data_IF_756552628598
#
_entry.id   IF_756552628598
#
_cell.length_a   1.000
_cell.length_b   1.000
_cell.length_c   1.000
_cell.angle_alpha   90.00
_cell.angle_beta   90.00
_cell.angle_gamma   90.00
#
_symmetry.space_group_name_H-M   'P 1'
#
loop_
_entity.id
_entity.type
_entity.pdbx_description
1 polymer ?
#
# COMPACT_ATOMS: atom_id res chain seq x y z
N UNK A 1 -11.08 39.73 -4.94
CA UNK A 1 -11.95 38.43 -5.10
C UNK A 1 -10.33 37.21 -4.31
N UNK A 2 -10.93 37.06 -3.07
CA UNK A 2 -9.84 36.35 -2.60
C UNK A 2 -9.86 34.75 -3.20
N UNK A 3 -8.99 33.57 -3.38
CA UNK A 3 -9.25 32.65 -3.82
C UNK A 3 -9.04 31.63 -2.90
N UNK A 4 -10.19 31.30 -3.13
CA UNK A 4 -10.40 30.26 -1.87
C UNK A 4 -9.09 29.17 -1.78
N UNK A 5 -8.64 29.11 -0.67
CA UNK A 5 -7.59 28.41 -0.18
C UNK A 5 -8.01 26.68 -0.19
N UNK A 6 -7.42 26.06 -0.90
CA UNK A 6 -7.09 24.23 -1.09
C UNK A 6 -6.59 24.54 0.65
N UNK A 7 -7.31 23.63 0.98
CA UNK A 7 -7.14 22.64 2.17
C UNK A 7 -6.06 21.73 1.94
N UNK A 8 -4.62 22.60 2.28
CA UNK A 8 -3.49 22.14 2.38
C UNK A 8 -3.61 20.57 3.53
N UNK A 9 -2.88 19.34 2.94
CA UNK A 9 -3.16 18.37 3.56
C UNK A 9 -2.24 18.26 5.22
N UNK A 10 -1.96 19.39 5.12
CA UNK A 10 -1.31 20.32 6.75
C UNK A 10 -2.40 20.55 7.45
N UNK A 11 -3.87 20.42 7.22
CA UNK A 11 -4.96 20.66 8.23
C UNK A 11 -5.06 20.06 8.90
N UNK A 12 -4.97 18.56 9.10
CA UNK A 12 -4.86 17.77 9.92
C UNK A 12 -3.73 17.36 10.44
N UNK A 13 -3.10 17.39 11.81
CA UNK A 13 -2.55 16.33 12.12
C UNK A 13 -2.98 14.71 12.69
N UNK A 14 -3.26 14.49 11.51
CA UNK A 14 -3.68 12.82 11.52
C UNK A 14 -1.99 12.21 12.35
N UNK A 15 -2.24 11.48 13.38
CA UNK A 15 -1.45 10.48 13.94
C UNK A 15 -1.28 9.15 12.66
N UNK A 16 -0.64 9.79 11.74
CA UNK A 16 -0.89 8.42 10.25
C UNK A 16 -0.02 7.80 10.94
N UNK A 17 -0.21 6.07 11.00
CA UNK A 17 1.21 5.01 11.17
C UNK A 17 0.77 4.73 9.72
N UNK A 18 -0.31 4.05 9.44
CA UNK A 18 -0.27 2.82 8.12
C UNK A 18 -0.33 3.73 6.76
N UNK A 19 -0.95 4.99 6.66
CA UNK A 19 -1.10 5.73 5.63
C UNK A 19 0.29 6.77 5.54
N UNK A 20 0.75 6.61 6.61
CA UNK A 20 2.22 7.72 6.59
C UNK A 20 2.73 7.70 5.46
N UNK A 21 3.41 6.76 4.85
CA UNK A 21 3.87 6.48 3.61
C UNK A 21 3.06 7.40 2.38
N UNK A 22 1.72 7.26 1.79
CA UNK A 22 1.17 7.80 1.10
C UNK A 22 0.68 9.13 1.64
N UNK A 23 0.87 9.82 2.98
CA UNK A 23 1.46 11.20 3.09
C UNK A 23 2.31 11.80 2.69
N UNK A 24 3.28 11.15 2.94
CA UNK A 24 4.95 11.67 2.71
C UNK A 24 4.89 12.01 1.09
N UNK A 25 4.57 11.03 0.52
CA UNK A 25 4.71 11.26 -0.79
C UNK A 25 3.30 12.17 -1.74
N UNK A 26 2.39 12.41 -0.74
CA UNK A 26 1.69 13.85 -1.34
C UNK A 26 2.59 14.67 -1.42
N UNK A 27 3.17 15.12 0.13
CA UNK A 27 3.49 16.08 0.29
C UNK A 27 4.73 16.21 -0.72
N UNK A 28 5.53 15.23 -0.73
CA UNK A 28 7.04 15.18 -1.54
C UNK A 28 6.53 15.53 -3.10
N UNK A 29 5.86 15.58 -3.64
CA UNK A 29 4.87 15.38 -4.64
C UNK A 29 3.98 16.49 -4.88
N UNK A 30 3.76 17.29 -3.69
CA UNK A 30 3.46 18.27 -3.67
C UNK A 30 1.28 18.61 -3.99
N UNK A 31 0.82 17.46 -3.44
CA UNK A 31 -0.61 17.15 -4.51
C UNK A 31 -1.27 17.10 -2.50
N UNK A 32 -2.68 17.52 -3.07
CA UNK A 32 -3.47 17.82 -1.90
C UNK A 32 -4.46 16.50 -1.99
N UNK A 33 -5.36 16.49 -0.95
CA UNK A 33 -6.04 15.45 -0.77
C UNK A 33 -7.33 15.49 -1.89
N UNK A 34 -7.71 16.82 -2.61
CA UNK A 34 -8.66 17.12 -3.71
C UNK A 34 -7.68 16.46 -4.75
N UNK A 35 -6.34 16.28 -5.06
CA UNK A 35 -5.92 15.90 -6.11
C UNK A 35 -6.15 14.74 -6.61
N UNK A 36 -5.64 14.21 -5.56
CA UNK A 36 -6.25 12.50 -5.34
C UNK A 36 -7.25 12.12 -5.48
N UNK A 37 -7.82 12.69 -4.74
CA UNK A 37 -9.39 12.58 -5.34
C UNK A 37 -9.95 12.55 -6.59
N UNK A 38 -9.23 13.73 -7.36
CA UNK A 38 -9.61 14.31 -8.77
C UNK A 38 -9.07 13.00 -9.43
N UNK A 39 -7.96 12.28 -9.00
CA UNK A 39 -7.57 11.42 -10.04
C UNK A 39 -7.63 9.84 -10.07
N UNK A 40 -8.32 9.60 -8.50
CA UNK A 40 -8.93 8.47 -8.52
C UNK A 40 -10.40 8.70 -9.41
N UNK A 41 -11.11 9.72 -9.50
CA UNK A 41 -12.34 9.77 -9.67
C UNK A 41 -13.14 9.73 -8.64
N UNK A 42 -12.62 10.02 -7.04
CA UNK A 42 -13.52 9.92 -6.07
C UNK A 42 -13.91 11.28 -5.25
N UNK A 43 -15.22 11.55 -4.83
CA UNK A 43 -15.36 12.63 -3.50
C UNK A 43 -13.92 12.98 -3.40
N UNK A 44 -13.80 14.11 -2.70
CA UNK A 44 -12.65 14.65 -1.68
C UNK A 44 -13.33 13.95 -0.43
N UNK A 45 -14.29 13.46 0.37
CA UNK A 45 -14.48 13.27 1.67
C UNK A 45 -14.22 11.56 1.37
N UNK A 46 -14.11 11.48 0.11
CA UNK A 46 -13.43 9.56 0.65
C UNK A 46 -12.35 9.46 1.14
N UNK A 47 -11.40 10.10 -0.10
CA UNK A 47 -10.01 10.60 0.14
C UNK A 47 -9.20 11.04 1.67
N UNK A 48 -10.47 11.77 2.00
CA UNK A 48 -10.40 12.83 3.69
C UNK A 48 -10.41 11.45 4.19
N UNK A 49 -11.71 10.25 4.08
CA UNK A 49 -11.59 9.45 5.20
C UNK A 49 -10.44 8.76 5.56
N UNK A 50 -10.06 8.31 4.22
CA UNK A 50 -9.10 7.16 4.21
C UNK A 50 -8.22 7.40 5.28
N UNK A 51 -7.31 8.95 5.25
CA UNK A 51 -6.35 9.81 6.02
C UNK A 51 -7.22 9.87 7.58
N UNK A 52 -8.11 10.03 7.95
CA UNK A 52 -8.97 9.63 9.09
C UNK A 52 -9.32 8.41 9.39
N UNK A 53 -9.12 7.75 8.91
CA UNK A 53 -9.05 6.24 9.58
C UNK A 53 -7.94 5.51 9.29
N UNK A 54 -6.64 6.06 8.83
CA UNK A 54 -5.55 5.72 8.64
C UNK A 54 -5.57 3.91 7.77
N UNK A 55 -6.58 3.75 6.57
CA UNK A 55 -6.70 2.91 6.26
C UNK A 55 -7.25 2.92 4.80
N UNK A 56 -6.69 1.98 4.29
CA UNK A 56 -7.84 2.10 2.76
C UNK A 56 -8.02 0.72 1.94
N UNK A 57 -8.52 -0.01 1.49
CA UNK A 57 -8.20 -1.10 0.78
C UNK A 57 -7.20 -0.94 -0.40
N UNK A 58 -5.98 -2.12 -0.64
CA UNK A 58 -4.84 -1.88 -0.82
C UNK A 58 -5.19 -1.79 -2.49
N UNK A 59 -5.98 -2.13 -3.20
CA UNK A 59 -6.68 -2.23 -4.69
C UNK A 59 -6.64 -0.65 -4.72
N UNK A 60 -7.34 0.04 -4.09
CA UNK A 60 -7.34 1.91 -4.25
C UNK A 60 -5.73 2.37 -4.10
N UNK A 61 -4.84 1.54 -3.47
CA UNK A 61 -3.29 2.19 -3.20
C UNK A 61 -3.00 1.92 -4.59
N UNK A 62 -2.68 1.04 -4.75
CA UNK A 62 -1.78 0.44 -6.53
C UNK A 62 -2.69 1.32 -7.47
N UNK A 63 -3.92 1.38 -7.39
CA UNK A 63 -4.70 2.38 -8.66
C UNK A 63 -4.60 3.74 -8.35
N UNK A 64 -4.02 4.05 -7.60
CA UNK A 64 -3.57 5.52 -6.98
C UNK A 64 -2.54 5.93 -7.70
N UNK A 65 -1.28 4.69 -7.35
CA UNK A 65 0.18 5.23 -7.66
C UNK A 65 -0.02 4.38 -9.26
N UNK A 66 -0.18 3.98 -9.59
CA UNK A 66 -0.52 3.78 -11.35
C UNK A 66 -1.49 4.93 -11.86
N UNK A 67 -2.04 5.13 -11.41
CA UNK A 67 -2.74 6.91 -12.02
C UNK A 67 -1.76 7.78 -11.89
N UNK A 68 -1.18 8.01 -11.01
CA UNK A 68 0.18 8.67 -11.11
C UNK A 68 1.36 8.71 -11.84
N UNK A 69 1.40 7.96 -12.64
CA UNK A 69 2.67 7.08 -13.40
C UNK A 69 3.72 6.14 -11.92
N UNK A 70 3.48 5.46 -11.37
CA UNK A 70 4.19 5.33 -10.18
C UNK A 70 3.75 3.59 -10.06
N UNK A 71 4.84 3.07 -10.20
CA UNK A 71 4.72 1.07 -9.90
C UNK A 71 5.12 1.72 -7.92
N UNK A 72 4.12 0.89 -7.19
CA UNK A 72 4.21 0.63 -5.69
C UNK A 72 4.49 -0.65 -5.60
N UNK A 73 5.45 -1.25 -4.92
CA UNK A 73 5.63 -2.77 -4.62
C UNK A 73 5.99 -2.76 -3.30
N UNK A 74 5.01 -3.67 -2.00
CA UNK A 74 5.11 -4.07 -0.81
C UNK A 74 6.14 -5.48 -0.84
N UNK A 75 6.83 -5.43 0.45
CA UNK A 75 7.39 -6.67 0.74
C UNK A 75 6.81 -7.03 2.48
N UNK A 76 7.26 -8.11 2.65
CA UNK A 76 7.16 -8.13 4.02
C UNK A 76 8.52 -9.45 4.37
N UNK A 77 9.37 -8.59 5.24
CA UNK A 77 10.85 -9.08 6.11
C UNK A 77 10.98 -9.29 7.24
N UNK A 78 12.19 -10.25 7.89
CA UNK A 78 12.21 -10.28 8.94
C UNK A 78 12.56 -8.46 9.37
N UNK A 79 12.72 -8.17 10.52
CA UNK A 79 13.29 -7.00 11.25
C UNK A 79 14.55 -7.46 11.20
N UNK A 80 15.60 -8.18 11.30
CA UNK A 80 16.19 -8.83 11.73
C UNK A 80 17.04 -9.12 10.72
N UNK A 81 16.76 -9.44 9.18
CA UNK A 81 17.11 -9.54 7.62
C UNK A 81 18.08 -7.79 7.90
N UNK A 82 19.29 -7.38 7.80
CA UNK A 82 20.14 -6.60 6.84
C UNK A 82 19.51 -6.72 5.61
N UNK A 83 19.18 -5.51 4.88
CA UNK A 83 19.27 -5.99 3.30
C UNK A 83 20.60 -6.39 2.52
N UNK A 84 20.23 -7.63 2.54
CA UNK A 84 21.64 -8.24 2.02
C UNK A 84 21.31 -8.17 0.63
N UNK A 85 22.71 -6.81 -0.53
CA UNK A 85 22.02 -6.12 -1.27
C UNK A 85 22.14 -7.80 -2.52
N UNK A 86 22.27 -9.21 -2.16
CA UNK A 86 22.61 -10.06 -3.09
C UNK A 86 21.86 -11.20 -2.50
N UNK A 87 20.85 -11.38 -1.64
CA UNK A 87 20.01 -12.39 -2.08
C UNK A 87 18.86 -12.00 -2.73
N UNK A 88 18.76 -12.33 -4.12
CA UNK A 88 17.31 -13.10 -4.41
C UNK A 88 16.94 -14.16 -4.29
N UNK A 89 16.56 -13.99 -2.82
CA UNK A 89 15.15 -15.49 -2.86
C UNK A 89 14.30 -15.42 -4.53
N UNK A 90 14.73 -15.77 -5.40
CA UNK A 90 13.95 -16.21 -6.80
C UNK A 90 13.09 -17.20 -6.27
N UNK A 91 12.09 -16.80 -5.31
CA UNK A 91 10.67 -18.04 -5.32
C UNK A 91 10.10 -18.61 -7.10
N UNK A 92 11.19 -18.47 -7.66
CA UNK A 92 10.37 -19.36 -8.88
C UNK A 92 9.51 -20.03 -8.41
N UNK A 93 8.50 -19.86 -9.39
CA UNK A 93 7.06 -20.11 -9.60
C UNK A 93 5.67 -19.80 -9.34
N UNK A 94 5.77 -18.94 -9.29
CA UNK A 94 4.13 -17.55 -9.75
C UNK A 94 4.47 -16.27 -10.28
N UNK A 95 4.67 -16.78 -11.49
CA UNK A 95 4.30 -15.43 -12.46
C UNK A 95 2.46 -16.18 -13.11
N UNK A 96 1.73 -15.67 -12.05
CA UNK A 96 -0.12 -15.66 -12.62
C UNK A 96 0.21 -14.72 -13.92
N UNK A 97 -0.87 -14.83 -14.51
CA UNK A 97 -0.99 -14.21 -15.95
C UNK A 97 -1.13 -13.16 -15.76
N UNK A 98 -2.48 -12.60 -14.59
CA UNK A 98 -2.55 -11.36 -13.93
C UNK A 98 -1.78 -11.25 -11.99
N UNK A 99 -0.95 -10.32 -12.27
CA UNK A 99 -0.58 -9.95 -11.03
C UNK A 99 -1.23 -9.78 -10.03
N UNK A 100 -1.40 -10.27 -8.63
CA UNK A 100 -2.29 -10.41 -7.94
C UNK A 100 -1.87 -9.03 -6.54
N UNK A 101 -3.00 -8.43 -6.13
CA UNK A 101 -2.41 -7.73 -5.19
C UNK A 101 -1.74 -7.76 -4.02
N UNK A 102 -2.41 -8.81 -3.49
CA UNK A 102 -1.84 -9.56 -2.24
C UNK A 102 -0.60 -10.79 -2.63
N UNK A 103 -0.36 -10.82 -3.94
CA UNK A 103 0.87 -12.06 -3.82
C UNK A 103 2.22 -12.27 -3.22
N UNK A 104 2.22 -10.58 -2.61
CA UNK A 104 3.32 -10.23 -1.64
C UNK A 104 2.85 -11.00 -0.16
N UNK A 105 1.95 -10.54 0.29
CA UNK A 105 1.48 -11.25 1.61
C UNK A 105 1.50 -12.62 1.53
N UNK A 106 0.62 -13.14 0.67
CA UNK A 106 0.48 -14.82 0.00
C UNK A 106 1.75 -15.64 0.00
N UNK A 107 3.23 -14.61 -0.24
CA UNK A 107 4.80 -15.00 -0.28
C UNK A 107 5.03 -15.20 1.15
N UNK A 108 5.29 -14.06 1.55
CA UNK A 108 5.41 -14.07 3.07
C UNK A 108 4.36 -14.84 4.16
N UNK A 109 3.48 -14.99 3.89
CA UNK A 109 2.63 -15.95 4.84
C UNK A 109 3.34 -17.34 4.97
N UNK A 110 3.97 -17.74 3.20
CA UNK A 110 4.19 -19.08 3.02
C UNK A 110 5.42 -19.14 3.73
N UNK A 111 6.36 -18.49 4.05
CA UNK A 111 7.93 -18.51 3.90
C UNK A 111 7.88 -18.11 5.56
N UNK A 112 7.10 -17.45 6.21
CA UNK A 112 6.76 -17.41 7.53
C UNK A 112 6.33 -18.58 8.58
N UNK A 113 5.35 -19.59 7.24
CA UNK A 113 4.83 -20.45 7.76
C UNK A 113 3.62 -20.05 8.53
N UNK A 114 2.81 -19.19 8.38
CA UNK A 114 1.84 -18.50 8.83
C UNK A 114 0.55 -19.12 8.06
N UNK A 115 -0.07 -19.96 8.90
CA UNK A 115 -1.14 -20.28 8.55
C UNK A 115 -3.00 -19.53 8.37
N UNK A 116 -3.74 -19.87 7.88
CA UNK A 116 -4.81 -18.91 7.62
C UNK A 116 -5.74 -19.05 9.63
N UNK A 117 -5.64 -20.17 10.20
CA UNK A 117 -6.16 -20.19 11.29
C UNK A 117 -5.74 -19.25 11.95
N UNK A 118 -3.73 -19.24 12.26
CA UNK A 118 -3.11 -18.13 12.64
C UNK A 118 -3.55 -16.48 12.29
N UNK A 119 -4.00 -16.54 11.32
CA UNK A 119 -4.19 -14.83 10.51
C UNK A 119 -5.33 -14.60 11.44
N UNK A 120 -6.81 -15.34 11.61
CA UNK A 120 -7.68 -15.51 11.98
C UNK A 120 -7.82 -15.21 13.38
N UNK A 121 -7.05 -15.61 14.55
CA UNK A 121 -6.58 -15.68 16.07
C UNK A 121 -5.85 -14.34 15.48
N UNK A 122 -5.28 -13.80 15.13
CA UNK A 122 -4.03 -13.24 15.39
C UNK A 122 -4.65 -11.61 14.98
N UNK A 123 -5.59 -11.65 14.42
CA UNK A 123 -6.04 -10.10 13.79
C UNK A 123 -7.82 -10.40 14.47
N UNK A 124 -7.99 -11.22 15.02
CA UNK A 124 -9.17 -11.71 15.66
C UNK A 124 -10.73 -11.75 14.43
N UNK A 125 -10.01 -11.98 13.23
CA UNK A 125 -11.47 -12.18 12.17
C UNK A 125 -11.47 -14.02 11.96
N UNK A 126 -13.10 -13.59 12.04
CA UNK A 126 -14.13 -14.76 11.29
C UNK A 126 -12.86 -15.32 10.09
N UNK A 127 -12.60 -16.82 9.53
CA UNK A 127 -12.40 -17.45 8.55
C UNK A 127 -13.12 -16.90 6.93
N UNK A 128 -14.42 -16.41 7.00
CA UNK A 128 -14.98 -15.77 5.92
C UNK A 128 -13.83 -14.68 5.59
N UNK A 129 -13.68 -13.68 6.36
CA UNK A 129 -13.01 -12.17 6.04
C UNK A 129 -11.89 -12.89 5.18
N UNK A 130 -10.96 -13.15 6.09
CA UNK A 130 -9.82 -13.96 5.33
C UNK A 130 -9.94 -14.66 3.88
N UNK A 131 -10.97 -15.26 3.97
CA UNK A 131 -11.10 -16.12 2.78
C UNK A 131 -11.75 -14.94 1.05
N UNK A 132 -12.29 -14.04 1.82
CA UNK A 132 -12.79 -12.83 1.31
C UNK A 132 -11.38 -12.26 0.52
N UNK A 133 -10.32 -12.15 1.43
CA UNK A 133 -9.07 -11.29 0.47
C UNK A 133 -8.24 -12.24 -0.18
N UNK A 134 -8.68 -13.72 -0.45
CA UNK A 134 -7.98 -14.57 -1.60
C UNK A 134 -9.20 -14.36 -2.46
N UNK A 135 -10.12 -14.32 -2.74
CA UNK A 135 -11.06 -14.52 -3.75
C UNK A 135 -11.11 -12.95 -4.15
N UNK A 136 -11.11 -11.73 -3.52
CA UNK A 136 -11.27 -10.81 -4.20
C UNK A 136 -9.86 -9.99 -4.31
N UNK A 137 -8.77 -10.80 -3.78
CA UNK A 137 -7.59 -10.04 -3.90
C UNK A 137 -7.43 -8.83 -3.63
N UNK A 138 -7.97 -8.56 -2.50
CA UNK A 138 -8.10 -7.14 -1.79
C UNK A 138 -8.45 -7.13 -0.23
N UNK A 139 -7.37 -6.61 0.36
CA UNK A 139 -7.76 -6.34 1.69
C UNK A 139 -7.55 -4.46 2.56
N UNK A 140 -7.87 -4.04 3.49
CA UNK A 140 -7.17 -3.04 4.48
C UNK A 140 -6.14 -3.06 4.79
N UNK A 141 -5.28 -2.07 4.33
CA UNK A 141 -3.59 -1.52 4.29
C UNK A 141 -3.22 -2.36 6.30
N UNK A 142 -4.19 -1.68 6.81
CA UNK A 142 -3.96 -1.72 8.06
C UNK A 142 -3.95 -3.52 9.01
N UNK A 143 -4.35 -4.35 8.08
CA UNK A 143 -4.60 -5.43 8.50
C UNK A 143 -2.74 -6.23 8.14
N UNK A 144 -2.61 -5.80 6.99
CA UNK A 144 -0.95 -6.05 6.70
C UNK A 144 0.07 -5.56 7.26
N UNK A 145 -0.07 -4.02 7.92
CA UNK A 145 0.58 -3.56 8.80
C UNK A 145 0.58 -4.32 10.42
N UNK A 146 -0.73 -4.63 10.82
CA UNK A 146 -1.17 -5.44 11.72
C UNK A 146 -0.22 -6.84 12.13
N UNK A 147 -0.39 -7.68 10.83
CA UNK A 147 0.43 -8.79 10.52
C UNK A 147 2.03 -8.58 10.90
N UNK A 148 2.39 -7.98 10.24
CA UNK A 148 3.87 -7.23 9.91
C UNK A 148 3.63 -7.57 11.89
N UNK A 149 3.34 -6.38 12.66
CA UNK A 149 3.81 -6.15 13.80
C UNK A 149 3.86 -7.39 14.77
N UNK A 150 2.51 -8.12 14.60
CA UNK A 150 2.36 -9.93 15.33
C UNK A 150 3.62 -10.52 15.54
N UNK A 151 3.89 -10.38 13.93
CA UNK A 151 4.89 -11.42 13.52
C UNK A 151 6.41 -11.19 13.65
N UNK A 152 6.30 -9.93 13.86
CA UNK A 152 8.10 -9.41 14.00
C UNK A 152 8.48 -9.08 13.18
N UNK A 153 7.93 -8.76 11.64
CA UNK A 153 8.15 -8.38 10.17
C UNK A 153 8.17 -6.89 10.11
N UNK A 154 8.81 -6.77 8.85
CA UNK A 154 8.75 -5.18 8.54
C UNK A 154 8.01 -5.15 7.81
N UNK A 155 6.81 -4.09 6.71
CA UNK A 155 6.86 -3.49 6.09
C UNK A 155 7.52 -3.10 4.86
N UNK A 156 7.95 -3.54 3.82
CA UNK A 156 8.92 -2.61 2.94
C UNK A 156 8.27 -1.94 1.82
N UNK A 157 8.00 -0.60 1.56
CA UNK A 157 7.15 -0.50 0.24
C UNK A 157 8.32 0.50 -0.43
N UNK A 158 8.24 -0.12 -1.87
CA UNK A 158 9.24 0.67 -2.82
C UNK A 158 8.12 1.50 -3.77
N UNK A 159 8.80 2.98 -4.30
CA UNK A 159 7.57 3.86 -5.18
C UNK A 159 8.91 4.14 -5.91
N UNK A 160 8.59 3.87 -7.29
CA UNK A 160 9.08 4.19 -8.43
C UNK A 160 8.19 4.68 -9.60
N UNK A 161 9.30 5.61 -10.52
CA UNK A 161 8.32 6.81 -10.87
C UNK A 161 8.18 5.17 -12.50
N UNK A 162 7.09 4.98 -13.56
CA UNK A 162 7.73 4.33 -14.58
C UNK A 162 8.89 4.65 -15.40
N UNK A 163 9.51 4.27 -16.03
CA UNK A 163 10.45 4.72 -16.39
C UNK A 163 10.22 5.21 -17.99
N UNK A 164 9.06 4.98 -18.31
CA UNK A 164 8.96 6.28 -19.78
C UNK A 164 8.49 7.61 -19.65
N UNK A 165 9.53 8.63 -18.14
CA UNK A 165 9.39 9.76 -18.70
C UNK A 165 10.68 10.56 -18.86
N UNK A 166 12.28 9.86 -19.19
CA UNK A 166 13.17 9.94 -19.42
C UNK A 166 13.78 10.15 -20.82
N UNK A 167 12.96 9.63 -21.64
CA UNK A 167 12.68 10.25 -23.13
C UNK A 167 12.09 10.80 -24.23
N UNK A 168 11.31 11.76 -23.48
CA UNK A 168 10.72 12.87 -24.20
C UNK A 168 10.79 14.30 -23.75
N UNK A 169 11.98 14.53 -23.83
CA UNK A 169 12.04 16.06 -23.73
C UNK A 169 13.83 16.18 -24.36
N UNK A 170 13.81 15.42 -25.65
CA UNK A 170 15.44 16.23 -26.62
C UNK A 170 14.40 16.42 -28.18
N UNK A 171 14.30 17.89 -28.42
CA UNK A 171 14.44 18.48 -29.51
C UNK A 171 13.10 19.09 -29.66
#
# INVERSE_FOLDING_TARGET
MENKKARNVRSGSYPLKNLKFLYDFAVEMNLTVGDLAARMGLSRQSVYYWFKKDDVKISNIYRLFDLLGYEIRFSLTDMNEETNPNVKVTSKLYSPETPKNLDFLTIALNQYRINKTDLCRDLNLGATTIYSWQVHDDCFISYIFRIAELRGLRLNIDINPYNDCINKLVY
#
